data_IF_842744482107
#
_entry.id   IF_842744482107
#
_cell.length_a   1.000
_cell.length_b   1.000
_cell.length_c   1.000
_cell.angle_alpha   90.00
_cell.angle_beta   90.00
_cell.angle_gamma   90.00
#
_symmetry.space_group_name_H-M   'P 1'
#
loop_
_entity.id
_entity.type
_entity.pdbx_description
1 polymer ?
#
# COMPACT_ATOMS: atom_id res chain seq x y z
N UNK A 1 4.28 -9.32 16.37
CA UNK A 1 4.42 -10.60 15.71
C UNK A 1 3.90 -11.74 15.42
N UNK A 2 3.85 -12.22 14.63
CA UNK A 2 2.53 -13.23 14.19
C UNK A 2 2.69 -14.88 15.17
N UNK A 3 1.78 -15.24 15.59
CA UNK A 3 1.68 -16.55 16.33
C UNK A 3 2.14 -17.28 14.94
N UNK A 4 2.50 -18.68 15.42
CA UNK A 4 2.06 -19.98 13.83
C UNK A 4 0.74 -19.91 13.71
N UNK A 5 0.42 -20.30 12.09
CA UNK A 5 -0.43 -19.79 11.48
C UNK A 5 -1.12 -18.66 11.26
N UNK A 6 -0.91 -17.55 12.16
CA UNK A 6 -0.83 -16.53 12.39
C UNK A 6 -1.20 -15.64 10.73
N UNK A 7 -2.27 -14.65 10.35
CA UNK A 7 -2.83 -13.70 9.16
C UNK A 7 -2.46 -12.70 9.24
N UNK A 8 -1.97 -11.96 8.41
CA UNK A 8 -1.52 -10.48 8.34
C UNK A 8 -3.24 -10.01 7.31
N UNK A 9 -3.96 -9.33 7.79
CA UNK A 9 -5.57 -8.96 7.05
C UNK A 9 -4.72 -7.02 6.91
N UNK A 10 -5.02 -6.45 5.59
CA UNK A 10 -4.98 -5.00 5.62
C UNK A 10 -4.96 -4.86 3.92
N UNK A 11 -5.57 -3.64 3.73
CA UNK A 11 -5.77 -2.66 2.60
C UNK A 11 -5.10 -2.03 2.34
N UNK A 12 -4.85 -1.22 0.82
CA UNK A 12 -4.22 -0.82 0.28
C UNK A 12 -4.68 -0.19 -1.22
N UNK A 13 -4.53 0.93 -2.03
CA UNK A 13 -4.68 0.86 -3.07
C UNK A 13 -3.37 1.34 -4.42
N UNK A 14 -3.81 1.44 -5.55
CA UNK A 14 -3.43 1.85 -6.27
C UNK A 14 -3.55 3.55 -6.53
N UNK A 15 -2.35 4.24 -6.64
CA UNK A 15 -3.03 5.89 -7.18
C UNK A 15 -1.99 5.98 -8.27
N UNK A 16 -1.83 5.55 -9.12
CA UNK A 16 -1.25 5.91 -10.53
C UNK A 16 -2.29 7.14 -10.96
N UNK A 17 -3.54 6.75 -10.61
CA UNK A 17 -4.50 8.23 -11.10
C UNK A 17 -4.09 9.38 -10.67
N UNK A 18 -3.47 9.41 -9.90
CA UNK A 18 -3.06 10.68 -8.89
C UNK A 18 -1.68 11.52 -9.90
N UNK A 19 -1.33 11.17 -10.63
CA UNK A 19 -0.18 10.99 -12.04
C UNK A 19 -0.53 11.35 -13.06
N UNK A 20 -1.85 11.08 -13.62
CA UNK A 20 -2.58 11.03 -14.84
C UNK A 20 -1.36 12.23 -16.30
N UNK A 21 -1.41 13.58 -15.39
CA UNK A 21 -1.36 14.52 -16.09
C UNK A 21 0.29 14.57 -15.94
N UNK A 22 0.88 13.46 -15.31
CA UNK A 22 2.57 13.59 -15.28
C UNK A 22 3.14 12.29 -15.55
N UNK A 23 4.52 12.45 -15.58
CA UNK A 23 5.12 10.74 -15.16
C UNK A 23 5.59 10.59 -13.96
N UNK A 24 5.13 9.45 -13.82
CA UNK A 24 5.62 8.73 -12.66
C UNK A 24 6.94 9.22 -11.95
N UNK A 25 7.41 8.78 -10.56
CA UNK A 25 8.50 9.54 -10.39
C UNK A 25 9.64 8.31 -10.59
N UNK A 26 10.75 8.76 -11.11
CA UNK A 26 11.96 7.63 -11.78
C UNK A 26 13.23 7.16 -10.48
N UNK A 27 12.82 7.99 -9.48
CA UNK A 27 13.72 7.99 -8.17
C UNK A 27 13.11 7.02 -7.33
N UNK A 28 11.84 6.73 -7.59
CA UNK A 28 11.21 6.31 -6.12
C UNK A 28 10.61 5.37 -6.46
N UNK A 29 9.37 4.83 -5.87
CA UNK A 29 8.13 3.90 -5.91
C UNK A 29 7.04 5.37 -5.81
N UNK A 30 6.23 5.28 -6.72
CA UNK A 30 5.20 6.44 -6.71
C UNK A 30 3.94 6.50 -5.47
N UNK A 31 3.57 5.33 -4.95
CA UNK A 31 2.96 4.95 -4.04
C UNK A 31 3.95 5.41 -2.46
N UNK A 32 5.17 6.01 -2.30
CA UNK A 32 5.26 6.37 -1.78
C UNK A 32 5.19 7.77 -1.54
N UNK A 33 4.13 8.59 -0.53
CA UNK A 33 3.52 9.82 0.02
C UNK A 33 4.39 10.65 0.92
N UNK A 34 4.02 11.92 0.93
CA UNK A 34 4.56 12.66 2.20
C UNK A 34 3.47 13.33 2.54
N UNK A 35 2.86 12.79 3.83
CA UNK A 35 1.68 13.50 4.30
C UNK A 35 2.02 14.40 5.72
N UNK A 36 0.99 15.22 6.00
CA UNK A 36 0.84 15.84 7.29
C UNK A 36 -0.83 16.26 7.34
N UNK A 37 -1.27 16.08 8.50
CA UNK A 37 -3.10 16.65 9.25
C UNK A 37 -2.61 18.11 9.41
N UNK A 38 -3.94 18.37 8.68
CA UNK A 38 -4.54 19.89 9.24
C UNK A 38 -5.40 19.64 9.88
N UNK A 39 -6.02 20.72 11.14
CA UNK A 39 -7.21 20.58 11.84
C UNK A 39 -7.06 22.52 12.99
N UNK A 40 -8.14 23.06 12.13
CA UNK A 40 -8.17 24.21 13.19
C UNK A 40 -6.94 25.08 12.44
N UNK A 41 -6.64 24.75 11.41
CA UNK A 41 -5.08 25.64 11.36
C UNK A 41 -3.66 25.11 12.00
N UNK A 42 -4.07 24.41 12.64
CA UNK A 42 -2.33 23.60 13.69
C UNK A 42 -2.25 22.23 12.72
N UNK A 43 -1.23 22.00 12.08
CA UNK A 43 -0.54 21.15 11.66
C UNK A 43 0.48 19.97 12.24
N UNK A 44 0.29 18.90 12.13
CA UNK A 44 1.42 17.83 12.67
C UNK A 44 2.67 17.74 11.30
N UNK A 45 3.26 17.44 12.09
CA UNK A 45 4.50 17.22 11.30
C UNK A 45 4.77 16.16 10.10
N UNK A 46 5.43 16.10 9.05
CA UNK A 46 5.36 15.55 8.27
C UNK A 46 5.88 14.04 8.49
N UNK A 47 5.22 13.50 7.68
CA UNK A 47 5.41 11.28 8.11
C UNK A 47 5.05 10.74 6.64
N UNK A 48 5.74 10.13 6.67
CA UNK A 48 6.04 8.75 4.85
C UNK A 48 4.74 8.00 5.82
N UNK A 49 3.76 7.82 3.85
CA UNK A 49 2.96 7.10 3.91
C UNK A 49 2.44 6.11 2.76
N UNK A 50 2.50 5.11 3.04
CA UNK A 50 2.69 4.36 1.72
C UNK A 50 1.35 3.48 0.94
N UNK A 51 1.03 3.96 -0.08
CA UNK A 51 -0.09 2.82 -1.23
C UNK A 51 0.74 2.34 -1.87
N UNK A 52 0.47 1.23 -2.13
CA UNK A 52 1.02 -0.07 -3.02
C UNK A 52 0.05 -0.72 -3.65
N UNK A 53 0.53 -0.51 -4.54
CA UNK A 53 -0.53 -1.56 -5.77
C UNK A 53 -0.41 -3.06 -5.50
N UNK A 54 -1.36 -3.64 -6.21
CA UNK A 54 -1.13 -5.01 -6.31
C UNK A 54 -0.06 -5.81 -6.36
N UNK A 55 0.08 -5.46 -7.52
CA UNK A 55 1.02 -6.12 -8.80
C UNK A 55 2.80 -6.10 -7.88
N UNK A 56 3.02 -5.02 -7.40
CA UNK A 56 4.43 -4.82 -6.29
C UNK A 56 4.16 -5.50 -5.06
N UNK A 57 2.92 -5.06 -4.73
CA UNK A 57 2.77 -6.53 -2.77
C UNK A 57 2.81 -7.36 -3.21
N UNK A 58 2.07 -8.45 -4.57
CA UNK A 58 2.02 -9.75 -4.67
C UNK A 58 3.71 -10.40 -5.13
N UNK A 59 4.89 -9.75 -6.04
CA UNK A 59 5.94 -9.71 -6.27
C UNK A 59 7.09 -9.45 -5.19
N UNK A 60 6.80 -8.59 -4.28
CA UNK A 60 7.59 -8.06 -2.78
C UNK A 60 6.89 -9.23 -1.75
N UNK A 61 6.00 -9.34 -1.37
CA UNK A 61 5.49 -10.86 -0.60
C UNK A 61 5.65 -11.83 -0.93
N UNK A 62 5.76 -11.95 -2.52
CA UNK A 62 6.07 -13.86 -2.30
C UNK A 62 7.69 -13.95 -2.25
N UNK A 63 8.32 -13.05 -2.83
CA UNK A 63 9.77 -13.02 -2.70
C UNK A 63 10.51 -13.13 -0.98
N UNK A 64 9.59 -12.51 -0.19
CA UNK A 64 9.50 -12.55 0.72
C UNK A 64 9.16 -13.77 1.77
N UNK A 65 8.51 -14.81 1.38
CA UNK A 65 8.51 -15.89 1.75
C UNK A 65 6.51 -15.75 2.31
N UNK A 66 6.23 -15.14 1.39
CA UNK A 66 4.37 -14.75 1.98
C UNK A 66 3.69 -15.59 0.79
N UNK A 67 2.53 -15.98 1.19
CA UNK A 67 1.39 -15.98 -0.37
C UNK A 67 0.34 -15.06 0.19
N UNK A 68 0.26 -14.47 -0.75
CA UNK A 68 -0.95 -13.31 -0.90
C UNK A 68 -2.23 -14.09 -1.61
N UNK A 69 -3.22 -13.76 -1.45
CA UNK A 69 -4.55 -13.89 -0.98
C UNK A 69 -5.37 -12.44 -1.19
N UNK A 70 -5.92 -11.98 -2.46
CA UNK A 70 -6.96 -11.29 -2.66
C UNK A 70 -8.39 -11.47 -1.96
N UNK A 71 -8.45 -10.77 -0.88
CA UNK A 71 -9.94 -10.86 -0.67
C UNK A 71 -11.41 -10.75 -1.07
N UNK A 72 -10.85 -8.94 -1.85
CA UNK A 72 -11.86 -8.03 -2.21
C UNK A 72 -11.17 -6.84 -2.80
N UNK A 73 -12.09 -6.64 -3.83
CA UNK A 73 -11.23 -5.34 -4.88
C UNK A 73 -12.64 -4.86 -5.10
N UNK A 74 -12.62 -3.30 -4.89
CA UNK A 74 -13.64 -2.36 -5.31
C UNK A 74 -12.96 -1.55 -6.78
N UNK A 75 -13.87 -0.64 -7.50
CA UNK A 75 -14.09 0.15 -8.54
C UNK A 75 -13.15 1.01 -8.65
N UNK A 76 -12.16 1.59 -7.18
CA UNK A 76 -11.27 2.50 -7.35
C UNK A 76 -10.18 2.18 -6.98
N UNK A 77 -9.69 1.14 -7.48
CA UNK A 77 -8.76 0.41 -7.17
C UNK A 77 -8.01 -0.10 -5.98
N UNK A 78 -9.20 0.19 -4.65
CA UNK A 78 -8.48 -0.45 -3.59
C UNK A 78 -8.91 -2.03 -3.33
N UNK A 79 -7.93 -2.49 -3.11
CA UNK A 79 -8.21 -4.27 -2.18
C UNK A 79 -7.71 -4.40 -1.03
N UNK A 80 -7.87 -5.39 -0.54
CA UNK A 80 -8.03 -6.51 0.92
C UNK A 80 -7.33 -7.74 0.79
N UNK A 81 -6.39 -7.66 0.96
CA UNK A 81 -5.51 -9.10 1.10
C UNK A 81 -5.09 -9.44 2.32
N UNK A 82 -4.99 -10.84 1.91
CA UNK A 82 -4.25 -11.61 3.57
C UNK A 82 -3.06 -12.50 3.25
N UNK A 83 -2.14 -11.96 4.12
CA UNK A 83 -0.73 -12.81 3.80
C UNK A 83 -0.73 -13.81 4.80
N UNK A 84 -0.15 -14.73 4.71
CA UNK A 84 0.27 -16.37 5.23
C UNK A 84 1.44 -16.55 4.90
N UNK A 85 2.35 -16.76 5.83
CA UNK A 85 3.72 -17.33 5.69
C UNK A 85 3.39 -18.50 4.60
N UNK A 86 4.20 -18.80 3.97
CA UNK A 86 4.78 -20.54 3.11
C UNK A 86 5.19 -21.28 4.03
#
# INVERSE_FOLDING_TARGET
>A
MLNKDGVLIFDSSDIDYMYEEQELPTDKYYGEATCRYEYQKELTDWFKWLYLDQQTLETIAAEEGWTTQLIYQDENDQYLVQLSRK
#
